data_IF_415006650646
#
_entry.id   IF_415006650646
#
_cell.length_a   1.000
_cell.length_b   1.000
_cell.length_c   1.000
_cell.angle_alpha   90.00
_cell.angle_beta   90.00
_cell.angle_gamma   90.00
#
_symmetry.space_group_name_H-M   'P 1'
#
loop_
_entity.id
_entity.type
_entity.pdbx_description
1 polymer ?
#
# COMPACT_ATOMS: atom_id res chain seq x y z
N UNK A 1 -13.26 43.13 -11.49
CA UNK A 1 -13.65 42.35 -9.79
C UNK A 1 -12.75 41.54 -9.77
N UNK A 2 -11.45 42.01 -9.40
CA UNK A 2 -10.26 40.60 -9.20
C UNK A 2 -10.77 40.08 -7.97
N UNK A 3 -11.06 38.54 -8.27
CA UNK A 3 -10.89 37.79 -7.37
C UNK A 3 -9.68 37.67 -6.58
N UNK A 4 -9.42 37.40 -5.26
CA UNK A 4 -8.54 37.65 -4.23
C UNK A 4 -8.54 36.18 -4.47
N UNK A 5 -7.58 35.17 -5.26
CA UNK A 5 -6.78 34.38 -5.14
C UNK A 5 -6.06 34.07 -3.72
N UNK A 6 -6.53 34.05 -2.66
CA UNK A 6 -5.70 33.34 -1.50
C UNK A 6 -4.51 32.38 -1.81
N UNK A 7 -3.26 33.26 -1.98
CA UNK A 7 -2.06 31.72 -2.66
C UNK A 7 -2.19 31.09 -1.18
N UNK A 8 -2.55 29.66 -0.86
CA UNK A 8 -2.34 28.88 -0.10
C UNK A 8 -1.10 28.94 0.86
N UNK A 9 -1.49 28.86 2.18
CA UNK A 9 -0.12 28.80 3.28
C UNK A 9 0.97 28.03 2.59
N UNK A 10 2.21 27.90 2.54
CA UNK A 10 3.47 27.15 1.84
C UNK A 10 3.64 25.53 3.10
N UNK A 11 3.29 25.56 4.03
CA UNK A 11 2.89 24.58 4.69
C UNK A 11 1.57 23.85 4.23
N UNK A 12 0.41 24.22 3.37
CA UNK A 12 -0.76 23.72 2.95
C UNK A 12 -0.01 22.92 1.75
N UNK A 13 0.87 23.48 0.70
CA UNK A 13 1.38 22.95 -0.36
C UNK A 13 2.69 21.97 0.24
N UNK A 14 3.14 21.59 0.99
CA UNK A 14 3.91 21.12 1.58
C UNK A 14 3.33 19.83 2.00
N UNK A 15 2.18 19.81 2.60
CA UNK A 15 1.07 19.40 3.01
C UNK A 15 0.36 17.97 2.27
N UNK A 16 -0.07 18.81 0.74
CA UNK A 16 -0.20 18.31 -0.21
C UNK A 16 0.15 17.66 -1.06
N UNK A 17 1.64 17.60 -1.10
CA UNK A 17 2.54 17.12 -1.50
C UNK A 17 3.47 16.07 -0.63
N UNK A 18 2.84 15.81 0.11
CA UNK A 18 3.10 14.96 1.09
C UNK A 18 2.33 13.81 1.59
N UNK A 19 0.95 14.11 1.18
CA UNK A 19 -0.47 12.98 1.74
C UNK A 19 -1.29 13.87 0.37
N UNK A 20 -1.30 13.53 -1.15
CA UNK A 20 -2.06 14.02 -1.77
C UNK A 20 -3.64 13.36 -1.23
N UNK A 21 -3.40 11.91 -0.47
CA UNK A 21 -4.85 11.29 -0.19
C UNK A 21 -5.89 12.52 0.32
N UNK A 22 -4.95 12.82 1.53
CA UNK A 22 -5.56 13.77 2.97
C UNK A 22 -6.02 15.34 1.68
N UNK A 23 -5.32 15.91 0.91
CA UNK A 23 -6.19 16.40 0.11
C UNK A 23 -6.95 16.42 -0.76
N UNK A 24 -7.28 15.12 -1.36
CA UNK A 24 -8.30 14.84 -2.26
C UNK A 24 -9.63 14.68 -1.11
N UNK A 25 -9.54 14.63 0.21
CA UNK A 25 -10.43 14.22 1.00
C UNK A 25 -11.04 16.00 1.42
N UNK A 26 -10.55 16.87 1.30
CA UNK A 26 -10.87 18.11 1.66
C UNK A 26 -11.76 18.58 0.10
N UNK A 27 -11.27 18.14 -0.67
CA UNK A 27 -12.27 18.29 -1.76
C UNK A 27 -13.10 17.13 -2.20
N UNK A 28 -13.51 16.52 -1.37
CA UNK A 28 -14.48 15.50 -2.03
C UNK A 28 -15.98 15.59 -2.37
N UNK A 29 -16.44 15.89 -3.11
CA UNK A 29 -17.92 16.18 -3.12
C UNK A 29 -18.99 14.58 -3.05
N UNK A 30 -19.57 15.00 -2.01
CA UNK A 30 -20.75 13.99 -1.14
C UNK A 30 -21.68 13.40 -2.44
N UNK A 31 -21.57 13.86 -3.37
CA UNK A 31 -22.43 13.07 -4.49
C UNK A 31 -21.83 12.03 -4.87
N UNK A 32 -20.40 11.33 -4.77
CA UNK A 32 -19.78 10.91 -5.16
C UNK A 32 -19.95 9.70 -4.40
N UNK A 33 -20.11 10.10 -3.00
CA UNK A 33 -20.48 8.79 -1.65
C UNK A 33 -21.16 7.03 -2.11
N UNK A 34 -22.54 7.33 -2.62
CA UNK A 34 -23.13 5.93 -2.96
C UNK A 34 -21.69 5.05 -3.86
N UNK A 35 -21.36 5.87 -5.17
CA UNK A 35 -20.53 5.06 -6.01
C UNK A 35 -18.94 4.69 -5.41
N UNK A 36 -18.84 5.65 -4.81
CA UNK A 36 -17.84 4.89 -3.80
C UNK A 36 -17.80 3.68 -3.24
N UNK A 37 -18.72 3.91 -2.48
CA UNK A 37 -18.89 2.90 -1.32
C UNK A 37 -19.25 1.66 -2.14
N UNK A 38 -19.95 1.22 -3.23
CA UNK A 38 -20.22 0.49 -3.81
C UNK A 38 -19.00 0.15 -4.71
N UNK A 39 -18.21 0.94 -5.47
CA UNK A 39 -16.67 0.40 -5.42
C UNK A 39 -15.95 -0.27 -4.41
N UNK A 40 -16.14 0.53 -2.80
CA UNK A 40 -15.48 -0.10 -1.93
C UNK A 40 -15.50 -1.75 -1.39
N UNK A 41 -17.30 -1.81 -1.19
CA UNK A 41 -17.39 -3.24 -1.29
C UNK A 41 -17.32 -4.13 -2.63
N UNK A 42 -17.18 -4.01 -3.38
CA UNK A 42 -16.97 -4.54 -4.81
C UNK A 42 -15.06 -4.89 -4.36
N UNK A 43 -14.36 -4.22 -4.22
CA UNK A 43 -13.16 -4.35 -3.93
C UNK A 43 -12.66 -5.20 -2.54
N UNK A 44 -13.40 -4.88 -1.85
CA UNK A 44 -13.52 -5.73 -0.54
C UNK A 44 -13.37 -7.20 -0.78
N UNK A 45 -14.62 -7.27 -1.60
CA UNK A 45 -15.27 -8.52 -1.82
C UNK A 45 -14.30 -9.28 -2.64
N UNK A 46 -13.15 -8.87 -3.43
CA UNK A 46 -12.37 -9.44 -4.01
C UNK A 46 -11.17 -9.63 -3.50
N UNK A 47 -10.57 -8.40 -2.49
CA UNK A 47 -9.15 -8.51 -1.77
C UNK A 47 -8.95 -9.17 -0.71
N UNK A 48 -10.31 -9.71 0.13
CA UNK A 48 -10.23 -10.28 1.51
C UNK A 48 -9.86 -11.73 1.09
N UNK A 49 -10.53 -12.49 0.29
CA UNK A 49 -10.43 -13.99 0.10
C UNK A 49 -8.97 -14.18 -0.70
N UNK A 50 -8.65 -12.98 -1.80
CA UNK A 50 -7.17 -12.92 -2.27
C UNK A 50 -6.05 -12.85 -1.57
N UNK A 51 -6.44 -12.19 -0.82
CA UNK A 51 -5.25 -11.68 0.79
C UNK A 51 -5.09 -12.57 1.77
N UNK A 52 -6.09 -13.19 2.25
CA UNK A 52 -5.98 -14.80 3.08
C UNK A 52 -5.97 -15.71 2.20
N UNK A 53 -5.53 -15.78 1.25
CA UNK A 53 -4.81 -17.00 -0.17
C UNK A 53 -4.13 -17.15 0.08
N UNK A 54 -2.86 -15.57 -0.30
CA UNK A 54 -2.16 -15.40 -0.63
C UNK A 54 -1.22 -15.35 1.03
N UNK A 55 -1.53 -14.78 1.72
CA UNK A 55 -0.86 -15.10 3.00
C UNK A 55 -0.98 -16.81 3.35
N UNK A 56 -1.25 -17.59 3.26
CA UNK A 56 -1.81 -19.29 3.25
C UNK A 56 -0.44 -19.86 2.21
N UNK A 57 -0.32 -18.74 1.27
CA UNK A 57 0.71 -19.52 0.19
C UNK A 57 2.07 -19.19 0.41
N UNK A 58 1.91 -18.00 0.98
CA UNK A 58 3.23 -17.70 1.97
C UNK A 58 3.53 -18.41 3.08
N UNK A 59 2.83 -19.27 3.27
CA UNK A 59 2.91 -20.17 4.97
C UNK A 59 2.23 -19.53 6.09
N UNK A 60 1.81 -18.15 6.03
CA UNK A 60 1.11 -17.20 6.62
C UNK A 60 -0.14 -17.50 7.48
N UNK A 61 -0.52 -17.22 8.84
CA UNK A 61 -1.73 -17.36 8.78
C UNK A 61 -2.95 -16.92 8.37
N UNK A 62 -3.82 -17.11 7.48
CA UNK A 62 -5.01 -16.16 6.94
C UNK A 62 -5.32 -14.56 6.97
N UNK A 63 -5.26 -14.74 8.51
CA UNK A 63 -5.75 -12.96 9.17
C UNK A 63 -4.28 -12.35 8.88
N UNK A 64 -3.51 -12.47 8.69
CA UNK A 64 -2.22 -11.74 8.32
C UNK A 64 -2.10 -10.99 6.80
N UNK A 65 -2.99 -11.58 6.15
CA UNK A 65 -3.12 -11.20 4.84
C UNK A 65 -4.07 -10.48 4.73
N UNK A 66 -5.48 -10.51 5.55
CA UNK A 66 -6.29 -9.22 5.88
C UNK A 66 -5.56 -7.95 6.30
N UNK A 67 -5.47 -7.88 7.33
CA UNK A 67 -4.30 -6.87 8.01
C UNK A 67 -3.19 -6.27 7.02
N UNK A 68 -2.55 -6.37 6.54
CA UNK A 68 -1.58 -6.56 5.40
C UNK A 68 -2.62 -5.37 4.53
N UNK A 69 -3.31 -6.51 3.97
CA UNK A 69 -4.35 -5.82 2.70
C UNK A 69 -4.81 -4.21 3.34
N UNK A 70 -5.77 -4.41 4.58
CA UNK A 70 -6.12 -3.03 5.19
C UNK A 70 -5.00 -2.15 5.51
N UNK A 71 -3.99 -2.42 6.18
CA UNK A 71 -2.54 -1.52 6.00
C UNK A 71 -2.12 -0.71 4.98
N UNK A 72 -2.00 -1.36 3.38
CA UNK A 72 -1.56 -1.07 2.61
C UNK A 72 -2.94 -0.19 1.97
N UNK A 73 -3.91 -0.54 2.02
CA UNK A 73 -4.92 0.43 1.61
C UNK A 73 -5.38 1.52 1.96
N UNK A 74 -5.20 1.96 3.18
CA UNK A 74 -5.43 3.34 4.22
C UNK A 74 -3.58 3.42 3.97
N UNK A 75 -2.92 3.21 3.99
CA UNK A 75 -1.56 3.76 3.84
C UNK A 75 -1.50 4.25 2.31
N UNK A 76 -1.79 3.74 1.30
CA UNK A 76 -2.05 4.32 -0.08
C UNK A 76 -3.60 5.23 0.03
N UNK A 77 -3.92 5.46 0.73
CA UNK A 77 -5.66 6.64 1.00
C UNK A 77 -4.70 7.40 1.27
N UNK A 78 -3.47 7.70 2.26
CA UNK A 78 -3.23 8.82 2.98
C UNK A 78 -1.85 9.56 1.66
N UNK A 79 -1.13 8.35 1.52
CA UNK A 79 0.36 8.83 0.72
C UNK A 79 0.02 8.52 -0.82
N UNK A 80 -0.78 7.77 -1.43
CA UNK A 80 -0.74 7.59 -2.62
C UNK A 80 -1.10 8.75 -3.27
N UNK A 81 -0.37 8.99 -4.53
CA UNK A 81 -0.44 10.08 -5.76
C UNK A 81 -1.15 10.13 -6.67
N UNK A 82 -1.96 8.90 -6.81
CA UNK A 82 -2.53 8.00 -8.13
C UNK A 82 -4.01 7.87 -7.35
N UNK A 83 -4.97 8.59 -8.02
CA UNK A 83 -6.40 8.20 -8.04
C UNK A 83 -7.19 6.77 -8.71
N UNK A 84 -6.50 5.97 -9.22
CA UNK A 84 -6.44 5.11 -10.49
C UNK A 84 -6.02 3.75 -10.16
N UNK A 85 -4.99 3.23 -9.58
CA UNK A 85 -4.12 2.70 -9.04
C UNK A 85 -5.06 1.76 -8.10
N UNK A 86 -5.37 0.32 -8.16
CA UNK A 86 -5.55 -0.16 -6.85
C UNK A 86 -4.19 -0.91 -6.54
N UNK A 87 -4.23 -0.83 -5.14
CA UNK A 87 -3.03 -2.02 -4.64
C UNK A 87 -3.55 -3.36 -4.64
N UNK A 88 -3.22 -4.42 -4.79
CA UNK A 88 -3.89 -6.17 -4.42
C UNK A 88 -2.23 -6.48 -4.17
N UNK A 89 -2.56 -8.03 -3.61
CA UNK A 89 -1.80 -8.81 -3.10
C UNK A 89 -1.23 -9.46 -4.48
N UNK A 90 0.37 -9.35 -4.71
CA UNK A 90 0.68 -10.35 -6.01
C UNK A 90 0.67 -11.73 -5.75
N UNK A 91 0.29 -12.35 -7.15
CA UNK A 91 0.89 -13.85 -6.48
C UNK A 91 2.27 -14.07 -6.60
N UNK A 92 3.02 -13.38 -6.98
CA UNK A 92 4.52 -14.08 -7.62
C UNK A 92 5.19 -13.71 -6.43
N UNK A 93 4.87 -12.86 -5.28
CA UNK A 93 5.34 -12.57 -3.95
C UNK A 93 5.15 -13.72 -2.59
N UNK A 94 4.31 -14.57 -2.77
CA UNK A 94 3.45 -15.26 -2.06
C UNK A 94 4.53 -16.17 -1.60
N UNK A 95 5.01 -17.04 -3.34
CA UNK A 95 5.89 -17.90 -3.05
C UNK A 95 7.62 -17.79 -2.70
N UNK A 96 7.66 -16.54 -2.96
CA UNK A 96 9.13 -16.31 -2.72
C UNK A 96 9.27 -15.88 -1.24
N UNK A 97 8.25 -15.25 -0.45
CA UNK A 97 8.63 -14.91 0.93
C UNK A 97 8.25 -16.43 1.57
N UNK A 98 7.36 -17.55 0.93
CA UNK A 98 7.55 -18.69 1.54
C UNK A 98 9.04 -19.47 1.25
N UNK A 99 9.02 -19.55 0.25
CA UNK A 99 11.23 -20.04 -0.37
C UNK A 99 11.76 -19.50 1.25
N UNK A 100 11.85 -18.13 1.34
CA UNK A 100 12.70 -17.49 2.21
C UNK A 100 12.39 -17.64 3.88
N UNK A 101 11.09 -18.08 4.16
CA UNK A 101 10.99 -18.05 5.63
C UNK A 101 10.95 -19.61 6.25
N UNK A 102 9.96 -20.28 4.84
CA UNK A 102 9.90 -21.33 5.27
C UNK A 102 10.93 -22.22 5.61
N UNK A 103 12.21 -22.62 5.53
CA UNK A 103 13.52 -23.34 6.13
C UNK A 103 13.65 -22.63 6.96
N UNK A 104 13.83 -20.84 7.23
CA UNK A 104 13.67 -20.51 8.83
C UNK A 104 12.92 -20.87 9.86
N UNK A 105 12.01 -21.43 9.57
CA UNK A 105 11.00 -21.91 10.61
C UNK A 105 10.83 -23.26 11.02
N UNK A 106 11.07 -24.02 9.53
CA UNK A 106 10.96 -25.41 10.06
C UNK A 106 11.34 -26.42 10.72
N UNK A 107 12.26 -25.40 11.62
CA UNK A 107 13.09 -26.24 12.83
C UNK A 107 11.85 -26.41 14.38
N UNK A 108 11.06 -24.76 14.29
CA UNK A 108 10.38 -24.81 15.37
C UNK A 108 8.85 -24.89 15.21
N UNK A 109 8.62 -25.05 14.05
CA UNK A 109 7.23 -25.09 13.78
C UNK A 109 6.31 -24.01 14.05
N UNK A 110 7.35 -22.44 14.34
CA UNK A 110 5.75 -21.92 15.21
C UNK A 110 5.50 -20.47 14.19
N UNK A 111 4.07 -20.45 14.21
CA UNK A 111 3.38 -19.33 13.55
C UNK A 111 3.73 -17.74 13.73
N UNK A 112 3.95 -17.67 14.89
CA UNK A 112 4.02 -16.41 15.55
C UNK A 112 5.61 -15.80 15.23
N UNK A 113 6.89 -16.61 14.73
CA UNK A 113 7.73 -17.02 14.16
C UNK A 113 8.43 -16.18 12.52
N UNK A 114 7.34 -16.89 12.27
CA UNK A 114 6.86 -16.88 10.60
C UNK A 114 6.34 -15.61 10.51
N UNK A 115 5.30 -15.23 11.22
CA UNK A 115 5.09 -13.61 11.03
C UNK A 115 6.18 -12.79 11.30
N UNK A 116 6.93 -12.81 12.32
CA UNK A 116 8.02 -11.94 12.81
C UNK A 116 8.80 -12.09 11.52
N UNK A 117 9.24 -12.74 11.00
CA UNK A 117 10.23 -12.49 10.04
C UNK A 117 9.86 -12.38 8.85
N UNK A 118 8.43 -12.57 8.23
CA UNK A 118 7.72 -11.85 7.60
C UNK A 118 7.77 -10.25 7.86
N UNK A 119 7.33 -9.83 8.53
CA UNK A 119 7.35 -8.55 8.76
C UNK A 119 9.01 -7.44 8.79
N UNK A 120 9.91 -8.26 9.22
CA UNK A 120 10.93 -8.03 9.23
C UNK A 120 11.42 -7.76 7.74
N UNK A 121 10.85 -8.85 6.83
CA UNK A 121 11.05 -8.77 5.14
C UNK A 121 10.92 -7.67 5.01
N UNK A 122 9.09 -7.66 5.27
CA UNK A 122 8.55 -6.55 5.01
C UNK A 122 8.99 -4.88 4.83
N UNK A 123 9.53 -4.62 6.52
CA UNK A 123 10.22 -3.55 6.71
C UNK A 123 11.10 -2.95 6.02
N UNK A 124 12.46 -4.31 6.21
CA UNK A 124 13.79 -4.10 5.29
C UNK A 124 13.34 -3.63 3.76
N UNK A 125 12.38 -4.41 3.12
CA UNK A 125 11.95 -4.23 1.58
C UNK A 125 11.00 -2.34 1.71
N UNK A 126 10.49 -2.13 2.66
CA UNK A 126 10.02 -0.91 2.86
C UNK A 126 10.97 0.06 2.38
N UNK A 127 12.02 -0.26 3.86
CA UNK A 127 13.58 0.80 3.80
C UNK A 127 14.21 0.98 3.10
N UNK A 128 14.22 -0.27 2.31
CA UNK A 128 14.95 0.07 0.63
C UNK A 128 14.25 0.92 -0.67
N UNK A 129 13.01 0.57 -0.33
CA UNK A 129 11.73 1.23 -1.45
C UNK A 129 11.83 2.75 -0.92
N UNK A 130 11.61 3.41 0.22
CA UNK A 130 11.74 4.66 0.78
C UNK A 130 13.25 5.60 0.21
N UNK A 131 14.15 4.93 0.71
CA UNK A 131 15.36 4.90 0.36
C UNK A 131 16.04 5.11 -1.26
N UNK A 132 15.14 4.38 -2.17
CA UNK A 132 15.65 4.49 -3.29
C UNK A 132 14.70 5.17 -3.81
N UNK A 133 13.98 5.66 -3.26
CA UNK A 133 12.86 6.79 -3.97
C UNK A 133 13.50 8.06 -3.74
N UNK A 134 13.75 8.55 -2.17
CA UNK A 134 14.46 9.82 -1.86
C UNK A 134 15.67 10.11 -2.41
N UNK A 135 16.57 8.78 -2.81
CA UNK A 135 17.77 8.89 -3.50
C UNK A 135 17.80 9.40 -4.80
N UNK A 136 16.37 9.38 -5.46
CA UNK A 136 16.25 10.00 -6.70
C UNK A 136 16.36 8.81 -7.58
N UNK A 137 16.50 7.84 -7.74
CA UNK A 137 16.40 6.95 -8.11
C UNK A 137 15.36 6.77 -9.58
N UNK A 138 14.41 7.58 -8.94
CA UNK A 138 12.92 8.06 -10.13
C UNK A 138 13.65 8.03 -11.49
N UNK A 139 14.87 8.47 -11.50
CA UNK A 139 14.97 8.93 -12.95
C UNK A 139 15.18 7.85 -14.06
N UNK A 140 15.68 6.59 -13.79
CA UNK A 140 15.92 5.69 -14.23
C UNK A 140 14.68 5.06 -14.75
N UNK A 141 13.51 5.12 -14.02
CA UNK A 141 12.32 5.07 -14.77
C UNK A 141 11.45 5.50 -16.11
N UNK A 142 12.19 6.96 -15.65
CA UNK A 142 11.82 8.24 -17.20
C UNK A 142 12.59 7.81 -17.86
N UNK A 143 13.33 7.44 -17.77
CA UNK A 143 14.72 6.80 -18.84
C UNK A 143 14.40 5.92 -20.11
N UNK A 144 13.38 4.99 -19.35
CA UNK A 144 13.26 3.77 -20.38
C UNK A 144 11.45 4.21 -21.15
N UNK A 145 10.95 5.04 -21.18
CA UNK A 145 10.12 6.17 -21.74
C UNK A 145 10.34 6.70 -23.00
N UNK A 146 11.82 6.97 -23.58
CA UNK A 146 12.52 7.62 -24.38
C UNK A 146 12.80 6.12 -25.23
#
# INVERSE_FOLDING_TARGET
>A
MTDGATTPPRWAERLSAAAPGLAALTSYKARRLPKDVVAGLVLTALLVPQGMAYAQLAGLPPITGLYTSILCLVGYAVFGPSRILVLGPDSSLGPMIAATILPLVAADGDPARAVALASALALMTGAIMVLAGVGGFGFVADRSRR
#
